data_IF_359045443278
#
_entry.id   IF_359045443278
#
_cell.length_a   1.000
_cell.length_b   1.000
_cell.length_c   1.000
_cell.angle_alpha   90.00
_cell.angle_beta   90.00
_cell.angle_gamma   90.00
#
_symmetry.space_group_name_H-M   'P 1'
#
loop_
_entity.id
_entity.type
_entity.pdbx_description
1 polymer ?
#
# COMPACT_ATOMS: atom_id res chain seq x y z
N UNK A 1 -11.25 -0.64 -17.13
CA UNK A 1 -12.73 -0.04 -17.49
C UNK A 1 -13.84 -1.43 -17.84
N UNK A 2 -13.98 -2.39 -19.01
CA UNK A 2 -14.90 -2.69 -19.85
C UNK A 2 -15.56 -4.23 -19.14
N UNK A 3 -14.65 -4.88 -18.25
CA UNK A 3 -14.36 -6.04 -18.03
C UNK A 3 -15.10 -5.70 -16.66
N UNK A 4 -14.65 -4.45 -15.87
CA UNK A 4 -15.45 -3.98 -14.47
C UNK A 4 -16.72 -3.54 -14.61
N UNK A 5 -17.08 -3.30 -16.12
CA UNK A 5 -18.82 -2.73 -16.10
C UNK A 5 -19.58 -4.28 -16.56
N UNK A 6 -18.79 -4.92 -17.30
CA UNK A 6 -19.70 -6.21 -17.40
C UNK A 6 -19.25 -7.02 -16.17
N UNK A 7 -18.72 -7.03 -15.05
CA UNK A 7 -18.99 -7.71 -13.73
C UNK A 7 -19.69 -6.72 -12.69
N UNK A 8 -20.20 -5.77 -12.69
CA UNK A 8 -20.50 -5.17 -12.08
C UNK A 8 -20.26 -4.51 -11.04
N UNK A 9 -18.70 -4.50 -11.23
CA UNK A 9 -17.96 -3.74 -9.75
C UNK A 9 -17.61 -2.74 -10.13
N UNK A 10 -17.89 -1.69 -10.68
CA UNK A 10 -17.37 -0.35 -10.89
C UNK A 10 -18.97 -0.07 -10.06
N UNK A 11 -18.03 1.64 -9.47
CA UNK A 11 -18.38 1.83 -8.11
C UNK A 11 -18.89 1.36 -6.81
N UNK A 12 -18.32 0.08 -6.77
CA UNK A 12 -17.63 -0.69 -5.51
C UNK A 12 -16.60 -0.50 -5.02
N UNK A 13 -16.36 -0.18 -3.68
CA UNK A 13 -15.22 -0.62 -2.85
C UNK A 13 -14.44 -1.92 -3.00
N UNK A 14 -14.98 -2.79 -3.66
CA UNK A 14 -14.24 -4.14 -3.77
C UNK A 14 -14.08 -3.85 -5.20
N UNK A 15 -14.43 -3.59 -6.42
CA UNK A 15 -13.80 -2.76 -7.64
C UNK A 15 -12.23 -2.28 -7.16
N UNK A 16 -12.90 -1.18 -6.53
CA UNK A 16 -11.61 -0.40 -6.27
C UNK A 16 -10.39 -0.71 -5.35
N UNK A 17 -10.47 -1.67 -4.74
CA UNK A 17 -9.44 -2.91 -3.86
C UNK A 17 -9.19 -3.88 -4.64
N UNK A 18 -9.59 -4.30 -5.78
CA UNK A 18 -8.78 -4.98 -6.26
C UNK A 18 -8.32 -4.62 -8.04
N UNK A 19 -8.74 -3.62 -8.16
CA UNK A 19 -7.97 -1.96 -8.50
C UNK A 19 -6.49 -1.85 -7.93
N UNK A 20 -6.28 -1.11 -7.20
CA UNK A 20 -5.02 -1.20 -6.28
C UNK A 20 -4.57 -2.04 -6.03
N UNK A 21 -5.30 -3.17 -5.79
CA UNK A 21 -4.16 -4.62 -5.29
C UNK A 21 -3.21 -4.89 -6.55
N UNK A 22 -3.98 -4.80 -7.60
CA UNK A 22 -3.25 -5.29 -9.30
C UNK A 22 -2.02 -4.78 -9.74
N UNK A 23 -2.94 -3.02 -9.12
CA UNK A 23 -1.18 -2.32 -10.12
C UNK A 23 0.26 -2.38 -8.57
N UNK A 24 -0.33 -2.07 -7.01
CA UNK A 24 0.72 -1.98 -6.23
C UNK A 24 1.69 -3.48 -6.08
N UNK A 25 0.54 -4.66 -6.54
CA UNK A 25 1.71 -6.25 -6.12
C UNK A 25 2.48 -6.04 -6.48
N UNK A 26 3.14 -5.45 -7.87
CA UNK A 26 4.60 -5.82 -8.31
C UNK A 26 5.35 -5.49 -7.54
N UNK A 27 5.64 -4.18 -7.06
CA UNK A 27 6.30 -3.08 -6.34
C UNK A 27 5.94 -3.35 -4.76
N UNK A 28 5.30 -3.93 -4.55
CA UNK A 28 5.10 -4.99 -3.38
C UNK A 28 6.05 -5.77 -2.90
N UNK A 29 6.13 -7.04 -3.73
CA UNK A 29 6.29 -7.99 -3.94
C UNK A 29 7.88 -7.90 -4.21
N UNK A 30 7.95 -7.10 -4.96
CA UNK A 30 9.59 -6.76 -5.07
C UNK A 30 10.58 -6.06 -3.76
N UNK A 31 9.57 -5.44 -3.00
CA UNK A 31 9.67 -4.69 -1.77
C UNK A 31 10.21 -5.37 -0.50
N UNK A 32 9.12 -6.14 -0.44
CA UNK A 32 9.09 -7.42 0.47
C UNK A 32 10.14 -8.47 -0.11
N UNK A 33 10.57 -8.74 -1.23
CA UNK A 33 11.33 -9.71 -1.65
C UNK A 33 13.06 -9.01 -1.24
N UNK A 34 13.02 -7.70 -1.45
CA UNK A 34 14.04 -7.51 -0.86
C UNK A 34 14.44 -7.20 1.05
N UNK A 35 13.80 -7.43 1.54
CA UNK A 35 13.58 -7.67 3.08
C UNK A 35 14.16 -9.32 2.99
N UNK A 36 13.44 -10.17 2.62
CA UNK A 36 13.55 -11.62 3.02
C UNK A 36 14.86 -11.96 2.10
N UNK A 37 15.34 -11.03 1.42
CA UNK A 37 16.69 -11.87 0.74
C UNK A 37 18.01 -11.29 2.23
N UNK A 38 17.68 -10.60 3.15
CA UNK A 38 18.12 -10.03 4.13
C UNK A 38 18.47 -11.29 5.35
N UNK A 39 17.67 -11.70 5.61
CA UNK A 39 17.19 -13.22 6.19
C UNK A 39 18.78 -14.06 5.72
N UNK A 40 19.35 -14.22 6.94
CA UNK A 40 20.39 -15.33 6.84
C UNK A 40 19.43 -16.64 6.49
N UNK A 41 20.10 -17.28 5.22
CA UNK A 41 19.62 -18.54 4.93
C UNK A 41 19.95 -19.69 6.25
N UNK A 42 21.39 -19.78 6.78
CA UNK A 42 21.13 -20.56 7.79
C UNK A 42 20.07 -21.02 9.21
N UNK A 43 19.40 -19.31 9.31
CA UNK A 43 18.60 -19.78 10.33
C UNK A 43 17.58 -20.85 10.07
N UNK A 44 16.83 -20.38 9.01
CA UNK A 44 16.06 -21.60 8.08
C UNK A 44 16.64 -23.14 7.91
N UNK A 45 17.81 -23.15 7.86
CA UNK A 45 18.50 -24.54 7.68
C UNK A 45 18.40 -24.90 9.23
N UNK A 46 19.08 -24.34 9.71
CA UNK A 46 19.23 -24.66 11.52
C UNK A 46 17.87 -25.21 12.13
N UNK A 47 16.57 -24.70 11.72
CA UNK A 47 15.16 -24.60 12.01
C UNK A 47 14.56 -26.43 11.48
N UNK A 48 15.58 -26.06 10.05
CA UNK A 48 14.94 -27.62 9.92
C UNK A 48 15.71 -29.23 10.46
N UNK A 49 16.85 -28.57 10.88
CA UNK A 49 17.98 -30.09 11.75
C UNK A 49 17.02 -30.15 12.48
N UNK A 50 16.70 -29.46 13.54
CA UNK A 50 15.68 -29.08 14.83
C UNK A 50 14.39 -29.79 14.80
N UNK A 51 13.67 -30.21 13.48
CA UNK A 51 12.83 -31.18 13.02
C UNK A 51 12.06 -30.42 12.25
N UNK A 52 11.70 -28.82 11.96
CA UNK A 52 10.81 -28.35 10.95
C UNK A 52 10.50 -28.87 10.12
N UNK A 53 9.61 -28.92 9.27
CA UNK A 53 9.42 -28.76 8.02
C UNK A 53 9.31 -27.63 7.37
N UNK A 54 10.08 -27.36 6.06
CA UNK A 54 10.13 -25.85 5.29
C UNK A 54 9.04 -24.78 5.15
N UNK A 55 7.76 -25.32 5.35
CA UNK A 55 6.65 -24.65 6.20
C UNK A 55 6.85 -23.79 7.35
N UNK A 56 7.06 -24.80 8.33
CA UNK A 56 7.26 -24.49 9.43
C UNK A 56 8.11 -23.66 10.07
N UNK A 57 9.70 -23.77 9.17
CA UNK A 57 10.60 -22.64 9.12
C UNK A 57 9.94 -21.25 8.42
N UNK A 58 9.69 -21.53 7.40
CA UNK A 58 9.00 -19.83 6.88
C UNK A 58 8.27 -19.16 8.02
N UNK A 59 7.19 -20.18 8.46
CA UNK A 59 6.35 -19.12 9.13
C UNK A 59 6.78 -19.05 10.48
N UNK A 60 7.75 -19.77 10.86
CA UNK A 60 7.74 -19.56 12.16
C UNK A 60 9.31 -18.94 12.64
N UNK A 61 10.10 -18.90 11.78
CA UNK A 61 11.73 -18.08 11.47
C UNK A 61 11.87 -16.90 10.26
N UNK A 62 11.87 -17.04 8.97
CA UNK A 62 11.95 -16.52 8.36
C UNK A 62 10.61 -15.17 8.04
N UNK A 63 9.58 -15.80 8.48
CA UNK A 63 8.56 -14.34 8.08
C UNK A 63 8.32 -13.78 9.61
N UNK A 64 8.73 -14.06 10.87
CA UNK A 64 8.42 -13.04 11.86
C UNK A 64 9.81 -12.43 11.65
N UNK A 65 11.14 -12.74 11.04
CA UNK A 65 12.34 -11.58 11.19
C UNK A 65 12.14 -10.76 9.67
N UNK A 66 11.08 -11.17 9.00
CA UNK A 66 11.02 -10.03 8.19
C UNK A 66 9.65 -9.15 8.26
N UNK A 67 9.19 -9.06 9.39
CA UNK A 67 7.72 -8.41 9.53
C UNK A 67 8.28 -6.89 9.75
N UNK A 68 9.10 -6.66 10.37
CA UNK A 68 9.63 -4.83 10.19
C UNK A 68 9.86 -4.26 8.57
N UNK A 69 9.95 -5.25 7.55
CA UNK A 69 10.32 -4.98 6.31
C UNK A 69 8.80 -5.03 5.66
N UNK A 70 8.36 -6.01 6.01
CA UNK A 70 6.64 -6.13 5.31
C UNK A 70 5.88 -5.23 5.99
N UNK A 71 6.20 -4.78 6.90
CA UNK A 71 5.32 -3.80 7.86
C UNK A 71 5.36 -1.90 7.21
N UNK A 72 6.94 -1.99 6.82
CA UNK A 72 7.69 -0.84 5.77
C UNK A 72 6.99 -0.76 4.24
N UNK A 73 6.50 -2.52 3.67
CA UNK A 73 6.02 -2.57 2.52
C UNK A 73 4.55 -2.05 2.70
N UNK A 74 3.80 -2.70 3.66
CA UNK A 74 2.58 -2.28 3.78
C UNK A 74 2.09 -0.62 3.92
N UNK A 75 2.96 0.26 4.32
CA UNK A 75 2.68 1.41 4.88
C UNK A 75 3.14 2.32 3.54
N UNK A 76 4.12 1.69 2.85
CA UNK A 76 4.12 2.14 1.10
C UNK A 76 2.59 2.07 0.81
N UNK A 77 2.69 0.74 0.30
CA UNK A 77 1.15 0.21 -0.15
C UNK A 77 0.00 1.28 -0.02
N UNK A 78 -0.03 1.56 1.47
CA UNK A 78 -1.12 2.45 1.84
C UNK A 78 -1.30 3.77 1.21
N UNK A 79 0.40 4.18 1.56
CA UNK A 79 0.64 5.54 0.97
C UNK A 79 0.55 5.80 -0.21
N UNK A 80 0.59 4.78 -1.27
CA UNK A 80 0.10 4.85 -2.71
C UNK A 80 -1.13 4.89 -2.70
N UNK A 81 -2.01 3.76 -2.08
CA UNK A 81 -2.94 3.91 -2.56
C UNK A 81 -4.11 5.31 -2.00
N UNK A 82 -3.84 5.64 -0.89
CA UNK A 82 -4.51 6.62 0.07
C UNK A 82 -4.38 8.20 -0.79
N UNK A 83 -3.04 8.29 -1.58
CA UNK A 83 -3.58 9.44 -2.65
C UNK A 83 -3.51 9.18 -3.67
N UNK A 84 -4.15 7.98 -4.08
CA UNK A 84 -4.11 8.14 -5.71
C UNK A 84 -5.96 8.28 -5.94
N UNK A 85 -5.68 9.00 -6.98
CA UNK A 85 -6.72 9.82 -7.70
C UNK A 85 -7.01 9.40 -9.23
N UNK A 86 -6.35 8.88 -9.86
CA UNK A 86 -6.26 8.81 -11.79
C UNK A 86 -7.19 7.62 -11.74
N UNK A 87 -7.03 6.24 -10.67
CA UNK A 87 -7.67 5.04 -11.01
C UNK A 87 -9.21 5.45 -10.31
N UNK A 88 -8.92 5.94 -9.25
CA UNK A 88 -10.11 6.16 -8.16
C UNK A 88 -11.60 7.06 -8.88
N UNK A 89 -11.24 8.44 -9.49
CA UNK A 89 -11.52 9.02 -9.89
C UNK A 89 -12.81 8.15 -11.90
N UNK A 90 -12.61 7.23 -12.33
CA UNK A 90 -12.46 6.71 -13.27
C UNK A 90 -13.41 4.87 -12.57
N UNK A 91 -13.31 4.69 -11.77
CA UNK A 91 -14.38 3.48 -11.35
C UNK A 91 -15.35 3.83 -9.95
N UNK A 92 -15.23 5.50 -9.68
CA UNK A 92 -16.03 5.85 -8.85
C UNK A 92 -16.61 6.75 -8.90
N UNK A 93 -18.01 6.88 -9.14
CA UNK A 93 -18.96 7.82 -8.66
C UNK A 93 -19.88 8.34 -7.87
N UNK A 94 -20.76 7.31 -7.14
CA UNK A 94 -21.61 7.66 -5.92
C UNK A 94 -20.67 7.93 -4.87
N UNK A 95 -21.25 8.83 -3.84
CA UNK A 95 -21.11 9.55 -2.85
C UNK A 95 -20.29 8.17 -1.88
N UNK A 96 -20.82 7.23 -1.93
CA UNK A 96 -20.81 6.21 -1.14
C UNK A 96 -18.96 5.43 -1.46
N UNK A 97 -18.81 5.28 -2.52
CA UNK A 97 -17.57 4.50 -3.68
C UNK A 97 -16.41 5.57 -3.77
N UNK A 98 -16.54 7.09 -3.63
CA UNK A 98 -15.30 8.30 -4.14
C UNK A 98 -14.41 7.89 -2.54
N UNK A 99 -13.27 8.15 -3.10
CA UNK A 99 -12.33 8.31 -2.42
C UNK A 99 -11.94 10.02 -1.89
N UNK A 100 -11.35 9.93 -0.71
CA UNK A 100 -11.07 11.57 -0.36
C UNK A 100 -10.38 12.54 -1.31
N UNK A 101 -9.46 12.18 -2.03
CA UNK A 101 -8.92 12.78 -3.16
C UNK A 101 -10.01 13.06 -4.53
N UNK A 102 -11.09 11.86 -4.37
CA UNK A 102 -11.89 12.30 -5.79
C UNK A 102 -13.37 13.18 -5.12
N UNK A 103 -13.65 13.20 -3.88
CA UNK A 103 -13.84 14.37 -2.94
C UNK A 103 -13.82 15.68 -3.07
N UNK A 104 -12.11 15.61 -3.55
CA UNK A 104 -12.39 16.85 -3.54
C UNK A 104 -12.69 17.99 -4.90
N UNK A 105 -13.01 16.98 -5.77
CA UNK A 105 -13.41 17.66 -7.13
C UNK A 105 -15.28 18.21 -6.84
N UNK A 106 -15.96 17.66 -5.57
CA UNK A 106 -17.10 18.13 -5.38
C UNK A 106 -16.89 19.52 -4.80
N UNK A 107 -15.95 20.17 -4.62
CA UNK A 107 -15.69 21.50 -4.17
C UNK A 107 -15.32 22.24 -5.24
N UNK A 108 -15.06 21.87 -6.66
CA UNK A 108 -15.31 22.88 -8.01
C UNK A 108 -16.07 22.70 -8.58
N UNK A 109 -17.37 23.49 -8.74
CA UNK A 109 -18.54 23.83 -9.39
C UNK A 109 -17.80 24.40 -10.71
N UNK A 110 -18.98 24.27 -11.76
CA UNK A 110 -18.59 25.15 -13.38
C UNK A 110 -18.75 26.63 -13.20
N UNK A 111 -19.15 27.28 -12.16
CA UNK A 111 -18.81 28.33 -11.62
C UNK A 111 -18.32 29.26 -10.37
N UNK A 112 -18.06 28.65 -9.53
CA UNK A 112 -17.96 28.81 -8.16
C UNK A 112 -16.77 27.48 -7.42
N UNK A 113 -15.61 27.91 -7.30
CA UNK A 113 -14.60 26.96 -6.02
C UNK A 113 -15.23 27.22 -4.86
N UNK A 114 -15.45 26.20 -4.05
CA UNK A 114 -15.43 26.40 -2.16
C UNK A 114 -14.38 26.32 -1.65
N UNK A 115 -13.55 27.31 -2.19
CA UNK A 115 -11.47 26.92 -1.70
C UNK A 115 -11.89 26.53 0.17
N UNK A 116 -12.86 27.14 0.94
CA UNK A 116 -12.79 27.13 2.26
C UNK A 116 -13.02 25.41 2.72
N UNK A 117 -14.00 24.71 2.09
CA UNK A 117 -14.13 23.37 1.69
C UNK A 117 -13.14 21.96 1.33
N UNK A 118 -12.95 22.85 0.10
CA UNK A 118 -11.51 22.01 -0.34
C UNK A 118 -10.27 21.84 0.40
N UNK A 119 -10.14 23.43 0.82
CA UNK A 119 -8.89 23.22 1.98
C UNK A 119 -9.06 22.55 3.28
N UNK A 120 -10.18 22.22 3.89
CA UNK A 120 -10.17 21.90 4.87
C UNK A 120 -10.08 20.39 4.67
N UNK A 121 -10.61 19.79 3.47
CA UNK A 121 -10.64 18.31 3.19
C UNK A 121 -9.18 18.20 3.00
N UNK A 122 -8.58 18.77 2.74
CA UNK A 122 -6.91 18.53 1.85
C UNK A 122 -6.32 18.72 3.37
N UNK A 123 -6.43 19.41 4.33
CA UNK A 123 -5.40 19.28 5.99
C UNK A 123 -6.29 18.22 6.31
N UNK A 124 -7.06 17.17 6.37
CA UNK A 124 -7.88 16.61 7.19
C UNK A 124 -7.05 15.05 5.94
N UNK A 125 -6.86 15.40 4.80
CA UNK A 125 -6.49 14.09 4.18
C UNK A 125 -4.85 14.08 4.62
N UNK A 126 -4.21 15.01 4.72
CA UNK A 126 -2.45 15.27 4.58
C UNK A 126 -2.02 13.86 6.38
N UNK A 127 -3.41 14.42 7.41
CA UNK A 127 -3.30 14.12 8.68
C UNK A 127 -2.94 12.82 9.04
N UNK A 128 -3.38 11.50 8.41
CA UNK A 128 -3.23 10.05 8.05
C UNK A 128 -1.52 9.82 7.32
N UNK A 129 -1.24 10.39 6.75
CA UNK A 129 -0.20 10.17 5.32
C UNK A 129 0.85 10.82 6.29
N UNK A 130 0.76 12.07 7.46
CA UNK A 130 1.59 12.21 8.24
C UNK A 130 1.86 11.65 9.34
N UNK A 131 0.87 11.10 9.72
CA UNK A 131 1.34 9.98 10.58
C UNK A 131 1.53 8.60 10.21
N UNK A 132 1.34 8.41 9.59
CA UNK A 132 1.63 7.01 8.94
C UNK A 132 3.81 7.31 7.98
N UNK A 133 3.84 8.01 7.61
CA UNK A 133 5.01 8.68 7.21
C UNK A 133 6.07 9.01 8.50
N UNK A 134 5.49 9.47 9.43
CA UNK A 134 6.37 9.89 10.74
C UNK A 134 6.60 8.29 11.52
N UNK A 135 5.76 7.36 11.85
CA UNK A 135 6.15 6.48 12.26
C UNK A 135 7.23 5.39 11.36
N UNK A 136 7.17 5.39 10.01
CA UNK A 136 7.93 4.81 9.12
C UNK A 136 9.31 5.25 8.39
N UNK A 137 9.71 6.47 8.80
CA UNK A 137 10.50 7.41 8.52
C UNK A 137 11.94 6.33 8.97
N UNK A 138 12.05 5.82 9.84
CA UNK A 138 12.98 4.77 10.78
C UNK A 138 13.43 3.84 10.09
N UNK A 139 12.17 3.50 9.62
CA UNK A 139 11.73 1.53 8.49
C UNK A 139 12.54 1.91 7.16
N UNK A 140 11.92 3.16 6.86
CA UNK A 140 12.47 3.11 5.25
C UNK A 140 13.45 3.50 4.85
N UNK A 141 14.21 4.11 5.26
CA UNK A 141 15.80 4.49 4.85
C UNK A 141 16.57 3.24 5.24
N UNK A 142 16.02 2.27 6.11
CA UNK A 142 17.21 0.68 5.85
C UNK A 142 16.50 -0.06 4.39
N UNK A 143 15.41 -0.47 4.01
CA UNK A 143 14.52 -0.56 3.20
C UNK A 143 15.05 -0.34 1.64
N UNK A 144 14.83 0.77 1.53
CA UNK A 144 15.43 1.28 0.37
C UNK A 144 16.47 1.73 -0.22
N UNK A 145 17.28 1.34 0.88
CA UNK A 145 18.93 1.57 0.74
C UNK A 145 19.63 0.25 1.04
N UNK A 146 19.42 -0.60 1.67
CA UNK A 146 19.78 -1.78 1.54
C UNK A 146 19.66 -2.78 -0.17
N UNK A 147 18.72 -2.43 -0.82
CA UNK A 147 19.13 -3.10 -2.69
C UNK A 147 19.88 -2.34 -2.95
N UNK A 148 20.37 -1.41 -2.72
CA UNK A 148 21.28 -0.44 -3.81
C UNK A 148 22.85 -0.50 -3.26
N UNK A 149 22.92 -1.44 -2.62
CA UNK A 149 24.38 -0.92 -2.02
C UNK A 149 25.37 -2.54 -2.21
N UNK A 150 24.95 -3.37 -3.09
CA UNK A 150 25.31 -4.49 -3.70
C UNK A 150 25.65 -4.02 -5.39
N UNK A 151 26.77 -2.95 -5.00
CA UNK A 151 28.03 -2.42 -6.31
C UNK A 151 29.25 -2.81 -5.62
#
# INVERSE_FOLDING_TARGET
>A
FFVYARLGIIDTHFGMILAYVALNIPFTIWLIDGFFRQVPKDLAEAAQIDGCTRWQAFWQVEFPLARPGIASAAIFAFLTCWNEFALASQLTRSVNSKTLPVGLLDYTAEFTIDWRGMCALAVVMIIPALTLTYIVQKHLVGGLTSGAVKG
#
